data_IF_317165966293
#
_entry.id   IF_317165966293
#
_cell.length_a   1.000
_cell.length_b   1.000
_cell.length_c   1.000
_cell.angle_alpha   90.00
_cell.angle_beta   90.00
_cell.angle_gamma   90.00
#
_symmetry.space_group_name_H-M   'P 1'
#
loop_
_entity.id
_entity.type
_entity.pdbx_description
1 polymer ?
#
# COMPACT_ATOMS: atom_id res chain seq x y z
N UNK A 1 35.05 18.46 66.69
CA UNK A 1 36.20 18.55 66.92
C UNK A 1 37.11 17.59 67.18
N UNK A 2 38.13 17.71 66.63
CA UNK A 2 39.40 16.32 66.67
C UNK A 2 39.93 15.67 66.10
N UNK A 3 40.36 15.94 64.50
CA UNK A 3 41.93 15.96 64.31
C UNK A 3 42.67 14.99 64.81
N UNK A 4 43.39 13.90 63.80
CA UNK A 4 44.21 12.94 63.46
C UNK A 4 45.44 12.59 64.67
N UNK A 5 46.10 11.54 64.81
CA UNK A 5 47.29 11.59 64.63
C UNK A 5 47.97 10.61 63.82
N UNK A 6 48.88 10.63 63.10
CA UNK A 6 49.76 9.66 62.12
C UNK A 6 51.18 9.34 62.65
N UNK A 7 50.94 8.22 63.12
CA UNK A 7 52.43 7.69 63.10
C UNK A 7 52.39 6.10 62.89
N UNK A 8 53.15 5.90 61.61
CA UNK A 8 54.75 5.42 61.55
C UNK A 8 55.19 3.98 61.97
N UNK A 9 55.10 3.19 61.30
CA UNK A 9 55.56 1.71 61.28
C UNK A 9 56.07 1.38 59.83
N UNK A 10 57.15 1.29 59.57
CA UNK A 10 57.63 0.28 58.25
C UNK A 10 57.55 0.63 56.90
N UNK A 11 59.01 1.67 56.52
CA UNK A 11 59.57 1.24 55.44
C UNK A 11 59.82 -0.01 54.99
N UNK A 12 60.28 -0.53 53.66
CA UNK A 12 60.69 0.19 52.32
C UNK A 12 60.02 -0.26 51.06
N UNK A 13 60.34 0.36 50.07
CA UNK A 13 60.57 0.35 48.87
C UNK A 13 59.53 -0.08 47.53
N UNK A 14 59.03 0.39 46.44
CA UNK A 14 57.97 0.29 45.76
C UNK A 14 58.29 -0.99 44.32
N UNK A 15 58.10 -1.92 44.28
CA UNK A 15 58.87 -2.75 42.89
C UNK A 15 57.32 -3.64 43.18
N UNK A 16 55.94 -3.69 42.70
CA UNK A 16 55.03 -4.70 42.29
C UNK A 16 54.25 -3.90 41.07
N UNK A 17 55.00 -3.57 40.23
CA UNK A 17 54.55 -3.14 38.73
C UNK A 17 53.81 -5.16 38.30
N UNK A 18 52.41 -4.98 38.08
CA UNK A 18 51.92 -5.97 36.92
C UNK A 18 51.30 -6.51 37.75
N UNK A 19 49.54 -6.66 38.18
CA UNK A 19 48.83 -8.02 38.10
C UNK A 19 47.56 -7.31 38.73
N UNK A 20 46.31 -8.46 37.97
CA UNK A 20 44.84 -7.83 38.59
C UNK A 20 44.51 -6.83 37.88
N UNK A 21 44.08 -6.18 35.97
CA UNK A 21 43.28 -6.98 35.55
C UNK A 21 41.81 -6.72 36.00
N UNK A 22 41.57 -5.59 35.34
CA UNK A 22 39.81 -5.43 34.84
C UNK A 22 39.28 -5.69 33.63
N UNK A 23 39.42 -6.87 33.12
CA UNK A 23 38.87 -7.22 31.93
C UNK A 23 37.32 -7.64 32.03
N UNK A 24 36.75 -7.55 32.60
CA UNK A 24 35.59 -8.12 32.93
C UNK A 24 34.51 -6.88 32.40
N UNK A 25 34.42 -5.89 32.35
CA UNK A 25 33.50 -4.73 32.21
C UNK A 25 33.39 -4.18 30.80
N UNK A 26 34.48 -3.98 29.77
CA UNK A 26 34.90 -4.11 28.76
C UNK A 26 34.32 -5.74 27.73
N UNK A 27 34.76 -6.28 28.52
CA UNK A 27 34.22 -7.73 27.99
C UNK A 27 32.02 -7.95 27.55
N UNK A 28 31.94 -7.74 28.54
CA UNK A 28 30.31 -8.25 28.78
C UNK A 28 29.93 -6.72 27.80
N UNK A 29 30.37 -5.51 27.86
CA UNK A 29 30.26 -4.42 26.63
C UNK A 29 29.87 -4.87 24.86
N UNK A 30 31.19 -5.50 24.90
CA UNK A 30 31.31 -6.18 23.60
C UNK A 30 30.49 -7.19 23.18
N UNK A 31 30.07 -8.37 24.14
CA UNK A 31 29.07 -8.90 24.09
C UNK A 31 27.75 -8.62 23.64
N UNK A 32 27.26 -7.35 24.57
CA UNK A 32 26.15 -6.64 24.37
C UNK A 32 25.85 -6.08 22.92
N UNK A 33 27.51 -5.05 22.31
CA UNK A 33 27.02 -4.82 20.94
C UNK A 33 26.84 -5.52 20.12
N UNK A 34 27.40 -6.99 20.22
CA UNK A 34 27.58 -7.64 19.53
C UNK A 34 26.26 -8.67 19.20
N UNK A 35 25.40 -8.53 20.60
CA UNK A 35 24.14 -9.08 20.39
C UNK A 35 22.74 -8.24 19.64
N UNK A 36 23.16 -6.93 19.97
CA UNK A 36 22.29 -5.70 19.32
C UNK A 36 22.50 -5.88 17.80
N UNK A 37 23.86 -5.80 17.61
CA UNK A 37 24.33 -5.99 16.07
C UNK A 37 23.25 -6.67 15.63
N UNK A 38 23.02 -8.06 15.66
CA UNK A 38 22.25 -9.61 15.17
C UNK A 38 21.00 -8.65 15.47
N UNK A 39 20.60 -8.28 16.49
CA UNK A 39 19.34 -7.51 16.77
C UNK A 39 18.58 -6.80 16.07
N UNK A 40 19.60 -5.59 15.31
CA UNK A 40 19.76 -5.18 14.33
C UNK A 40 19.42 -5.42 12.45
N UNK A 41 20.54 -6.20 12.18
CA UNK A 41 20.32 -7.16 11.29
C UNK A 41 18.76 -7.66 10.92
N UNK A 42 18.68 -8.63 12.49
CA UNK A 42 17.45 -9.35 12.15
C UNK A 42 16.66 -8.29 11.95
N UNK A 43 15.90 -7.46 12.67
CA UNK A 43 14.75 -6.56 12.59
C UNK A 43 15.10 -6.06 10.90
N UNK A 44 15.83 -5.18 11.01
CA UNK A 44 16.22 -4.82 8.86
C UNK A 44 15.68 -6.22 8.43
N UNK A 45 16.24 -7.20 8.66
CA UNK A 45 15.89 -8.66 7.51
C UNK A 45 14.33 -8.93 7.10
N UNK A 46 13.67 -8.51 8.52
CA UNK A 46 12.10 -8.52 8.90
C UNK A 46 11.50 -7.25 8.20
N UNK A 47 11.91 -5.94 8.07
CA UNK A 47 11.62 -4.84 7.73
C UNK A 47 11.37 -4.69 6.44
N UNK A 48 12.19 -5.38 5.29
CA UNK A 48 12.43 -5.48 4.36
C UNK A 48 11.71 -6.54 3.54
N UNK A 49 11.80 -8.04 4.13
CA UNK A 49 10.84 -8.78 4.05
C UNK A 49 8.82 -8.31 4.23
N UNK A 50 8.59 -7.51 5.04
CA UNK A 50 7.59 -6.84 5.35
C UNK A 50 7.24 -6.24 4.19
N UNK A 51 7.96 -4.90 4.08
CA UNK A 51 7.98 -4.01 2.66
C UNK A 51 7.98 -4.52 1.37
N UNK A 52 8.72 -5.47 1.37
CA UNK A 52 8.68 -6.60 -0.24
C UNK A 52 7.11 -7.26 -0.61
N UNK A 53 6.41 -7.67 0.79
CA UNK A 53 5.15 -8.43 0.95
C UNK A 53 4.24 -7.53 1.19
N UNK A 54 4.34 -6.08 1.76
CA UNK A 54 3.24 -5.13 1.14
C UNK A 54 3.13 -4.56 -0.12
N UNK A 55 4.68 -4.62 -0.53
CA UNK A 55 4.85 -4.02 -1.77
C UNK A 55 4.55 -5.02 -3.21
N UNK A 56 4.76 -6.47 -2.32
CA UNK A 56 3.51 -7.06 -3.46
C UNK A 56 2.49 -7.30 -3.26
N UNK A 57 1.66 -7.06 -2.19
CA UNK A 57 0.32 -7.36 -1.80
C UNK A 57 -0.25 -5.49 -2.31
N UNK A 58 0.03 -4.38 -2.75
CA UNK A 58 -0.06 -3.44 -2.98
C UNK A 58 -0.03 -3.24 -4.77
N UNK A 59 1.22 -3.86 -5.41
CA UNK A 59 1.29 -4.37 -6.66
C UNK A 59 0.66 -5.42 -7.61
N UNK A 60 0.20 -6.35 -6.43
CA UNK A 60 -1.29 -7.50 -6.94
C UNK A 60 -1.82 -6.62 -6.76
N UNK A 61 -2.74 -6.15 -8.55
CA UNK A 61 -3.57 -5.36 -8.71
C UNK A 61 -4.63 -5.97 -8.30
N UNK A 62 -5.32 -5.06 -7.48
CA UNK A 62 -6.82 -5.71 -6.76
C UNK A 62 -7.78 -5.88 -8.04
N UNK A 63 -7.57 -7.08 -8.74
CA UNK A 63 -8.15 -7.52 -10.05
C UNK A 63 -8.67 -8.95 -9.89
N UNK A 64 -9.08 -9.20 -8.77
CA UNK A 64 -9.90 -10.06 -9.41
C UNK A 64 -11.58 -9.34 -8.65
N UNK A 65 -11.99 -8.26 -9.28
CA UNK A 65 -13.30 -7.82 -9.63
C UNK A 65 -14.20 -9.03 -10.14
N UNK A 66 -14.71 -9.88 -9.47
CA UNK A 66 -15.23 -10.97 -10.19
C UNK A 66 -16.52 -10.19 -10.52
N UNK A 67 -16.10 -9.42 -12.39
CA UNK A 67 -17.35 -8.88 -12.64
C UNK A 67 -16.85 -9.22 -14.18
N UNK A 68 -17.61 -10.29 -14.62
CA UNK A 68 -17.46 -10.59 -15.99
C UNK A 68 -17.48 -9.14 -16.67
N UNK A 69 -17.13 -8.33 -16.77
CA UNK A 69 -16.98 -7.34 -17.83
C UNK A 69 -17.70 -6.83 -18.73
N UNK A 70 -17.93 -8.16 -19.21
CA UNK A 70 -17.98 -8.17 -20.58
C UNK A 70 -19.56 -8.87 -21.22
N UNK A 71 -20.63 -9.75 -19.93
CA UNK A 71 -22.23 -10.01 -20.15
C UNK A 71 -22.81 -9.31 -19.69
N UNK A 72 -22.78 -8.35 -18.73
CA UNK A 72 -23.88 -7.26 -18.48
C UNK A 72 -24.61 -6.47 -19.22
N UNK A 73 -23.16 -5.85 -20.32
CA UNK A 73 -23.86 -5.11 -21.22
C UNK A 73 -24.67 -5.38 -21.79
N UNK A 74 -24.74 -6.83 -22.63
CA UNK A 74 -25.77 -7.26 -23.51
C UNK A 74 -26.86 -7.53 -23.23
N UNK A 75 -26.96 -7.90 -21.55
CA UNK A 75 -28.05 -8.06 -20.91
C UNK A 75 -29.31 -6.94 -20.65
N UNK A 76 -28.65 -6.17 -20.54
CA UNK A 76 -29.01 -4.37 -19.93
C UNK A 76 -29.93 -4.66 -21.18
N UNK A 77 -28.76 -4.16 -22.45
CA UNK A 77 -29.61 -3.68 -23.76
C UNK A 77 -30.58 -4.94 -23.62
N UNK A 78 -30.19 -5.97 -23.75
CA UNK A 78 -31.64 -6.65 -24.37
C UNK A 78 -32.83 -6.49 -23.40
N UNK A 79 -32.87 -6.81 -22.59
CA UNK A 79 -33.77 -6.59 -21.30
C UNK A 79 -34.70 -5.17 -21.37
N UNK A 80 -33.90 -3.98 -21.88
CA UNK A 80 -34.58 -2.69 -21.85
C UNK A 80 -35.49 -2.77 -23.49
N UNK A 81 -34.48 -3.44 -24.64
CA UNK A 81 -35.14 -3.61 -25.49
C UNK A 81 -36.38 -4.09 -25.46
N UNK A 82 -35.99 -5.69 -24.67
CA UNK A 82 -37.86 -6.42 -24.55
C UNK A 82 -38.96 -5.67 -23.61
N UNK A 83 -38.62 -5.11 -22.76
CA UNK A 83 -39.63 -3.74 -21.93
C UNK A 83 -40.15 -3.14 -22.86
N UNK A 84 -39.48 -2.69 -23.89
CA UNK A 84 -39.64 -1.50 -24.94
C UNK A 84 -40.77 -2.35 -25.91
N UNK A 85 -40.43 -3.58 -26.40
CA UNK A 85 -41.41 -3.81 -26.77
C UNK A 85 -42.85 -5.03 -26.67
N UNK A 86 -42.63 -4.52 -25.43
CA UNK A 86 -43.65 -5.27 -24.41
C UNK A 86 -44.57 -4.39 -24.55
N UNK A 87 -44.20 -2.60 -24.03
CA UNK A 87 -44.81 -1.89 -24.19
C UNK A 87 -45.75 -1.76 -25.08
N UNK A 88 -44.85 -1.83 -26.40
CA UNK A 88 -45.47 -1.33 -27.37
C UNK A 88 -46.75 -2.55 -28.02
N UNK A 89 -46.45 -3.82 -27.32
CA UNK A 89 -47.26 -4.82 -27.50
C UNK A 89 -48.82 -4.34 -26.43
N UNK A 90 -48.69 -3.99 -25.25
CA UNK A 90 -49.61 -3.73 -24.57
C UNK A 90 -50.60 -2.25 -25.00
N UNK A 91 -49.90 -1.42 -25.72
CA UNK A 91 -50.10 -0.33 -26.70
C UNK A 91 -50.70 -1.00 -27.71
N UNK A 92 -50.79 -1.63 -28.44
CA UNK A 92 -51.50 -2.15 -29.72
C UNK A 92 -50.84 -2.02 -30.71
N UNK A 93 -49.36 -1.75 -30.73
CA UNK A 93 -48.06 -0.93 -32.12
C UNK A 93 -47.65 -2.55 -32.36
N UNK A 94 -46.50 -2.32 -33.18
CA UNK A 94 -45.74 -3.54 -33.58
C UNK A 94 -44.90 -3.61 -32.67
N UNK A 95 -44.58 -4.66 -32.18
CA UNK A 95 -43.98 -4.83 -31.15
C UNK A 95 -42.40 -5.12 -31.47
N UNK A 96 -41.80 -5.71 -32.76
CA UNK A 96 -41.01 -5.91 -33.44
C UNK A 96 -40.07 -4.66 -33.79
N UNK A 97 -40.73 -3.39 -34.33
CA UNK A 97 -40.51 -2.30 -34.78
C UNK A 97 -39.87 -1.85 -33.55
N UNK A 98 -40.33 -1.43 -32.09
CA UNK A 98 -40.07 -0.49 -31.10
C UNK A 98 -39.06 -1.40 -30.12
N UNK A 99 -39.00 -2.59 -30.54
CA UNK A 99 -37.73 -3.61 -29.84
C UNK A 99 -36.39 -2.82 -30.84
N UNK A 100 -36.62 -3.14 -32.23
CA UNK A 100 -35.08 -2.49 -32.37
C UNK A 100 -34.98 -1.05 -32.40
N UNK A 101 -35.98 -0.35 -32.36
CA UNK A 101 -35.97 0.82 -31.89
C UNK A 101 -35.13 1.37 -30.78
N UNK A 102 -35.76 0.63 -29.63
CA UNK A 102 -35.20 0.58 -27.93
C UNK A 102 -33.38 0.06 -28.22
N UNK A 103 -33.30 -0.90 -28.91
CA UNK A 103 -32.07 -1.41 -28.95
C UNK A 103 -30.70 -0.66 -29.60
N UNK A 104 -31.61 0.16 -30.94
CA UNK A 104 -30.72 1.34 -31.17
C UNK A 104 -30.67 2.21 -30.53
N UNK A 105 -31.58 3.26 -29.99
CA UNK A 105 -31.09 4.03 -29.05
C UNK A 105 -30.41 3.78 -27.92
N UNK A 106 -30.43 2.98 -27.41
CA UNK A 106 -29.49 2.34 -26.27
C UNK A 106 -28.42 2.36 -26.45
N UNK A 107 -28.13 1.44 -27.90
CA UNK A 107 -26.54 1.72 -28.42
C UNK A 107 -26.08 2.98 -28.65
N UNK A 108 -26.50 3.98 -29.45
CA UNK A 108 -26.05 4.69 -29.84
C UNK A 108 -25.91 5.70 -28.18
N UNK A 109 -26.84 5.61 -27.07
CA UNK A 109 -26.41 6.72 -25.81
C UNK A 109 -24.88 5.54 -25.17
N UNK A 110 -24.94 4.47 -25.37
CA UNK A 110 -23.92 4.15 -24.91
C UNK A 110 -22.27 4.42 -25.76
N UNK A 111 -22.45 4.27 -26.77
CA UNK A 111 -21.36 4.83 -27.68
C UNK A 111 -20.97 6.44 -27.10
N UNK A 112 -21.96 7.23 -27.22
CA UNK A 112 -22.15 8.78 -26.67
C UNK A 112 -21.26 8.81 -25.31
N UNK A 113 -21.79 8.15 -24.18
CA UNK A 113 -21.12 8.17 -23.06
C UNK A 113 -19.89 7.71 -23.08
N UNK A 114 -19.35 6.43 -24.01
CA UNK A 114 -17.87 6.14 -23.92
C UNK A 114 -17.07 7.22 -25.22
N UNK A 115 -17.82 7.87 -25.79
CA UNK A 115 -16.90 9.16 -26.40
C UNK A 115 -16.98 10.08 -25.51
N UNK A 116 -17.47 10.55 -24.60
CA UNK A 116 -17.63 11.73 -24.23
C UNK A 116 -16.90 11.25 -22.32
N UNK A 117 -16.29 10.19 -22.14
CA UNK A 117 -15.89 9.60 -21.00
C UNK A 117 -14.27 9.27 -21.46
N UNK A 118 -14.35 9.46 -22.75
CA UNK A 118 -12.70 9.41 -23.13
C UNK A 118 -12.25 10.90 -23.61
N UNK A 119 -13.48 11.98 -24.12
CA UNK A 119 -12.88 12.99 -23.80
C UNK A 119 -12.67 13.40 -22.80
N UNK A 120 -13.40 13.46 -21.89
CA UNK A 120 -13.03 13.55 -20.46
C UNK A 120 -11.74 13.18 -19.71
N UNK A 121 -10.97 11.95 -19.98
CA UNK A 121 -9.99 11.93 -19.60
C UNK A 121 -9.12 12.34 -20.57
N UNK A 122 -9.08 12.41 -21.93
CA UNK A 122 -8.20 13.26 -22.32
C UNK A 122 -7.83 14.48 -22.10
N UNK A 123 -9.12 15.37 -21.70
CA UNK A 123 -8.91 16.64 -21.01
C UNK A 123 -8.15 16.65 -19.52
N UNK A 124 -8.61 16.20 -18.72
CA UNK A 124 -7.95 15.61 -17.95
C UNK A 124 -6.12 15.30 -17.76
N UNK A 125 -5.77 14.76 -18.17
CA UNK A 125 -4.40 14.55 -18.91
C UNK A 125 -3.52 15.69 -19.36
N UNK A 126 -4.30 16.64 -19.94
CA UNK A 126 -3.55 17.87 -20.64
C UNK A 126 -3.68 19.41 -19.76
N UNK A 127 -4.54 19.30 -18.67
CA UNK A 127 -4.00 20.36 -17.75
C UNK A 127 -3.26 19.83 -16.94
N UNK A 128 -1.60 20.95 -17.13
CA UNK A 128 -0.86 21.05 -16.61
C UNK A 128 -0.89 20.87 -15.14
N UNK A 129 -0.41 20.17 -13.77
CA UNK A 129 0.06 20.55 -12.31
C UNK A 129 0.32 22.11 -12.16
N UNK A 130 -0.63 22.97 -11.83
CA UNK A 130 -0.35 24.23 -11.91
C UNK A 130 0.11 24.45 -10.22
N UNK A 131 0.55 24.14 -9.44
CA UNK A 131 0.95 24.40 -7.97
C UNK A 131 0.64 25.76 -7.76
N UNK A 132 -0.46 25.81 -6.95
CA UNK A 132 -0.83 27.41 -6.06
C UNK A 132 -2.79 27.30 -5.91
N UNK A 133 -3.67 26.39 -6.43
CA UNK A 133 -4.79 27.02 -6.20
C UNK A 133 -5.23 26.06 -5.33
N UNK A 134 -5.47 26.77 -4.09
CA UNK A 134 -6.26 26.16 -3.09
C UNK A 134 -7.23 27.70 -2.80
#
# INVERSE_FOLDING_TARGET
MKRIPIALIGFPLPLLLGLLATPARSQEDAGQVARLERTVERLESQVDRLRSDVRELEDRPHGKTIIEKHQVGWTVLLLFAGFCALWAQDTGRNPWLWFILGLIFNAIAVVVLLWKNAQDRSGAAEKPYMPGEV
#
